data_IF_986498217495
#
_entry.id   IF_986498217495
#
_cell.length_a   1.000
_cell.length_b   1.000
_cell.length_c   1.000
_cell.angle_alpha   90.00
_cell.angle_beta   90.00
_cell.angle_gamma   90.00
#
_symmetry.space_group_name_H-M   'P 1'
#
loop_
_entity.id
_entity.type
_entity.pdbx_description
1 polymer ?
#
# COMPACT_ATOMS: atom_id res chain seq x y z
N UNK A 1 3.57 -19.70 17.65
CA UNK A 1 3.04 -20.31 15.92
C UNK A 1 2.70 -19.19 15.35
N UNK A 2 4.15 -19.53 14.30
CA UNK A 2 4.22 -18.57 13.37
C UNK A 2 3.76 -19.31 12.30
N UNK A 3 2.62 -18.76 10.92
CA UNK A 3 2.47 -19.31 9.97
C UNK A 3 2.77 -18.17 9.05
N UNK A 4 3.92 -18.78 8.46
CA UNK A 4 4.84 -18.67 7.68
C UNK A 4 3.57 -17.94 6.53
N UNK A 5 4.16 -17.00 5.74
CA UNK A 5 3.58 -16.42 4.59
C UNK A 5 4.74 -17.73 2.94
N UNK A 6 4.13 -19.00 2.83
CA UNK A 6 4.65 -19.71 2.06
C UNK A 6 4.04 -19.98 0.67
N UNK A 7 5.14 -19.06 0.07
CA UNK A 7 5.27 -19.37 -1.42
C UNK A 7 4.13 -20.28 -2.10
N UNK A 8 3.36 -20.31 -2.86
CA UNK A 8 2.60 -20.95 -3.63
C UNK A 8 3.59 -20.82 -5.07
N UNK A 9 4.29 -21.67 -5.50
CA UNK A 9 4.77 -21.41 -6.66
C UNK A 9 3.69 -22.56 -7.43
N UNK A 10 2.65 -21.73 -8.78
CA UNK A 10 2.99 -22.17 -9.53
C UNK A 10 3.53 -21.99 -11.13
N UNK A 11 4.07 -22.45 -11.61
CA UNK A 11 4.81 -22.65 -12.54
C UNK A 11 4.21 -22.37 -13.63
N UNK A 12 4.14 -20.76 -14.44
CA UNK A 12 3.78 -20.55 -15.90
C UNK A 12 4.72 -19.17 -16.02
N UNK A 13 5.50 -19.25 -17.32
CA UNK A 13 6.69 -18.54 -17.68
C UNK A 13 6.65 -17.39 -17.27
N UNK A 14 7.63 -16.53 -16.17
CA UNK A 14 7.76 -15.41 -16.14
C UNK A 14 8.66 -14.89 -16.70
N UNK A 15 8.08 -13.82 -17.40
CA UNK A 15 8.63 -12.86 -17.49
C UNK A 15 8.67 -11.37 -16.49
N UNK A 16 10.19 -11.94 -16.35
CA UNK A 16 11.30 -10.91 -15.21
C UNK A 16 11.29 -9.61 -15.38
N UNK A 17 10.84 -8.76 -14.72
CA UNK A 17 11.07 -7.29 -14.92
C UNK A 17 12.56 -6.78 -15.24
N UNK A 18 12.87 -6.70 -16.73
CA UNK A 18 14.54 -6.32 -16.91
C UNK A 18 15.24 -5.01 -16.03
N UNK A 19 14.18 -4.84 -15.63
CA UNK A 19 14.88 -3.15 -14.30
C UNK A 19 15.58 -3.88 -13.11
N UNK A 20 14.49 -4.60 -12.45
CA UNK A 20 14.30 -5.21 -11.07
C UNK A 20 14.80 -6.49 -10.88
N UNK A 21 14.81 -7.32 -11.66
CA UNK A 21 15.11 -8.44 -11.81
C UNK A 21 14.36 -9.44 -11.06
N UNK A 22 12.80 -8.88 -10.70
CA UNK A 22 11.86 -9.54 -9.75
C UNK A 22 10.62 -9.82 -10.69
N UNK A 23 9.65 -10.61 -10.52
CA UNK A 23 8.57 -10.62 -10.78
C UNK A 23 7.80 -9.98 -10.46
N UNK A 24 8.31 -9.30 -9.30
CA UNK A 24 7.50 -7.84 -8.93
C UNK A 24 7.37 -6.91 -9.67
N UNK A 25 6.80 -5.59 -9.59
CA UNK A 25 6.62 -3.96 -9.75
C UNK A 25 7.11 -3.44 -9.25
N UNK A 26 8.26 -2.22 -9.69
CA UNK A 26 8.76 -1.27 -8.85
C UNK A 26 8.13 -1.04 -7.71
N UNK A 27 6.99 -0.55 -7.84
CA UNK A 27 5.72 -0.45 -6.72
C UNK A 27 5.18 -1.48 -5.59
N UNK A 28 5.22 -2.49 -6.06
CA UNK A 28 4.51 -4.22 -5.48
C UNK A 28 6.53 -4.10 -4.48
N UNK A 29 7.55 -3.85 -4.96
CA UNK A 29 8.88 -3.94 -4.41
C UNK A 29 9.06 -3.00 -3.07
N UNK A 30 8.39 -1.73 -3.72
CA UNK A 30 8.62 -0.60 -2.51
C UNK A 30 7.56 -1.07 -1.06
N UNK A 31 6.37 -1.87 -1.72
CA UNK A 31 5.29 -1.95 -0.78
C UNK A 31 5.56 -3.18 -0.13
N UNK A 32 6.70 -3.98 -0.23
CA UNK A 32 6.87 -5.20 0.23
C UNK A 32 8.00 -4.57 1.12
N UNK A 33 8.64 -3.69 0.82
CA UNK A 33 10.04 -3.31 2.01
C UNK A 33 9.25 -2.71 3.25
N UNK A 34 8.14 -1.76 2.69
CA UNK A 34 7.81 -1.01 3.84
C UNK A 34 6.66 -2.06 5.00
N UNK A 35 6.28 -3.20 3.69
CA UNK A 35 5.14 -3.65 4.94
C UNK A 35 6.21 -4.87 6.01
N UNK A 36 7.37 -4.92 5.54
CA UNK A 36 8.25 -5.93 6.36
C UNK A 36 8.29 -4.95 7.50
N UNK A 37 8.59 -3.69 7.88
CA UNK A 37 9.01 -2.88 8.92
C UNK A 37 7.33 -2.73 9.48
N UNK A 38 6.59 -2.67 8.99
CA UNK A 38 4.96 -2.34 9.40
C UNK A 38 3.59 -3.86 9.21
N UNK A 39 4.59 -4.86 9.56
CA UNK A 39 3.92 -6.15 9.00
C UNK A 39 2.23 -5.84 10.08
N UNK A 40 1.70 -5.51 11.21
CA UNK A 40 0.83 -5.24 12.03
C UNK A 40 -0.28 -4.29 11.41
N UNK A 41 0.53 -3.28 10.66
CA UNK A 41 -0.44 -2.55 10.20
C UNK A 41 -1.03 -2.53 8.64
N UNK A 42 -2.33 -2.65 8.29
CA UNK A 42 -3.00 -1.95 7.15
C UNK A 42 -2.19 -1.18 6.34
N UNK A 43 -1.68 -1.32 5.50
CA UNK A 43 -1.06 -0.01 4.72
C UNK A 43 -1.78 0.35 3.54
N UNK A 44 -2.15 1.73 3.67
CA UNK A 44 -2.90 2.86 2.86
C UNK A 44 -1.21 3.36 2.27
N UNK A 45 -1.42 2.84 0.55
CA UNK A 45 0.04 3.66 -0.52
C UNK A 45 -0.55 4.06 -1.14
N UNK A 46 0.31 5.35 -1.12
CA UNK A 46 -0.64 6.53 -1.83
C UNK A 46 0.05 6.19 -3.49
N UNK A 47 -1.05 6.23 -4.44
CA UNK A 47 -1.05 5.79 -5.87
C UNK A 47 -1.59 7.33 -6.27
N UNK A 48 -0.93 8.65 -6.79
CA UNK A 48 -1.50 9.66 -7.84
C UNK A 48 -2.60 10.24 -7.24
N UNK A 49 -3.94 9.69 -7.03
CA UNK A 49 -4.83 10.50 -6.68
C UNK A 49 -5.97 9.48 -5.67
N UNK A 50 -5.49 8.25 -5.81
CA UNK A 50 -5.92 7.46 -4.95
C UNK A 50 -4.89 6.64 -3.61
N UNK A 51 -5.46 5.54 -2.64
CA UNK A 51 -4.64 4.95 -1.83
C UNK A 51 -4.78 3.46 -2.76
N UNK A 52 -4.08 2.43 -2.24
CA UNK A 52 -3.94 0.94 -2.84
C UNK A 52 -3.49 0.74 -1.63
N UNK A 53 -4.43 -0.67 -1.44
CA UNK A 53 -3.93 -1.35 -0.28
C UNK A 53 -3.37 -3.10 -1.14
N UNK A 54 -2.59 -3.54 -0.65
CA UNK A 54 -2.50 -4.40 -1.82
C UNK A 54 -2.22 -6.14 -0.11
N UNK A 55 -2.20 -7.25 -1.28
CA UNK A 55 -2.48 -8.44 -0.74
C UNK A 55 -3.46 -8.61 0.54
N UNK A 56 -3.15 -9.06 1.54
CA UNK A 56 -3.89 -9.25 2.87
C UNK A 56 -4.84 -7.98 3.10
N UNK A 57 -3.69 -6.78 3.44
CA UNK A 57 -4.22 -5.61 3.87
C UNK A 57 -5.67 -5.19 2.39
N UNK A 58 -5.53 -5.88 1.19
CA UNK A 58 -6.42 -5.32 0.41
C UNK A 58 -7.85 -6.24 0.42
N UNK A 59 -7.55 -7.64 0.79
CA UNK A 59 -8.26 -8.00 1.50
C UNK A 59 -9.42 -7.99 3.19
N UNK A 60 -8.42 -7.77 3.64
CA UNK A 60 -9.24 -6.76 4.83
C UNK A 60 -10.33 -5.51 4.58
N UNK A 61 -9.10 -4.43 3.55
CA UNK A 61 -10.02 -3.60 3.00
C UNK A 61 -11.17 -3.68 2.49
N UNK A 62 -11.44 -4.67 1.49
CA UNK A 62 -12.57 -5.55 0.39
C UNK A 62 -13.65 -5.79 1.96
N UNK A 63 -13.45 -6.43 2.72
CA UNK A 63 -14.46 -7.14 3.66
C UNK A 63 -14.62 -5.82 4.95
N UNK A 64 -14.03 -4.67 5.28
CA UNK A 64 -14.44 -3.91 5.92
C UNK A 64 -14.52 -2.50 5.38
N UNK A 65 -14.16 -2.43 4.37
CA UNK A 65 -14.80 -1.28 3.66
C UNK A 65 -15.87 -1.48 2.19
N UNK A 66 -16.12 -2.94 2.63
CA UNK A 66 -17.43 -3.17 1.08
C UNK A 66 -16.95 -2.59 0.01
N UNK A 67 -15.49 -2.37 -0.25
CA UNK A 67 -15.24 -2.48 -1.52
C UNK A 67 -14.68 -3.63 -2.66
N UNK A 68 -14.62 -4.02 -3.81
CA UNK A 68 -13.87 -4.58 -4.41
C UNK A 68 -12.77 -4.75 -4.37
N UNK A 69 -11.89 -6.05 -4.91
CA UNK A 69 -10.80 -6.41 -4.36
C UNK A 69 -10.45 -7.26 -5.11
N UNK A 70 -9.48 -7.65 -6.47
CA UNK A 70 -9.28 -8.55 -7.72
C UNK A 70 -8.01 -8.88 -7.48
N UNK A 71 -7.29 -9.73 -8.17
CA UNK A 71 -5.93 -10.00 -8.47
C UNK A 71 -5.24 -8.81 -9.42
N UNK A 72 -4.63 -7.96 -8.95
CA UNK A 72 -3.19 -7.37 -9.89
C UNK A 72 -2.09 -7.41 -9.84
N UNK A 73 -1.33 -8.18 -11.15
CA UNK A 73 -0.19 -8.49 -11.24
C UNK A 73 0.62 -9.63 -10.19
N UNK A 74 0.57 -9.17 -8.90
CA UNK A 74 1.29 -10.31 -7.65
C UNK A 74 0.24 -10.28 -6.48
N UNK A 75 -0.65 -9.36 -6.67
CA UNK A 75 -1.28 -8.75 -5.36
C UNK A 75 -2.96 -9.55 -5.47
N UNK A 76 -3.91 -9.70 -4.81
CA UNK A 76 -4.83 -8.76 -4.49
C UNK A 76 -4.82 -7.32 -4.24
N UNK A 77 -5.73 -6.71 -4.94
CA UNK A 77 -5.50 -5.16 -4.81
C UNK A 77 -6.99 -4.68 -4.74
N UNK A 78 -7.05 -3.56 -3.68
CA UNK A 78 -8.21 -2.70 -3.67
C UNK A 78 -7.95 -1.47 -3.59
N UNK A 79 -8.31 -0.08 -3.96
CA UNK A 79 -8.64 0.94 -4.06
C UNK A 79 -9.56 2.02 -3.51
N UNK A 80 -9.14 2.78 -2.61
CA UNK A 80 -10.14 4.26 -2.28
C UNK A 80 -9.66 5.62 -3.14
N UNK A 81 -10.55 6.50 -3.20
CA UNK A 81 -9.79 8.01 -3.99
C UNK A 81 -8.88 8.68 -2.41
N UNK A 82 -8.17 9.52 -2.67
CA UNK A 82 -7.58 10.22 -1.91
C UNK A 82 -8.56 10.69 -1.00
N UNK A 83 -9.64 11.59 -1.49
CA UNK A 83 -10.42 12.67 -0.52
C UNK A 83 -11.15 11.93 0.52
N UNK A 84 -11.07 10.57 -0.02
CA UNK A 84 -12.08 9.10 0.75
C UNK A 84 -10.81 9.17 2.02
N UNK A 85 -10.02 8.98 1.97
CA UNK A 85 -8.83 8.41 2.70
C UNK A 85 -9.28 8.23 4.59
N UNK A 86 -9.75 9.57 4.93
CA UNK A 86 -10.40 9.87 6.22
C UNK A 86 -11.54 8.78 6.69
N UNK A 87 -12.37 8.49 5.68
CA UNK A 87 -13.84 8.01 6.07
C UNK A 87 -13.18 6.40 6.09
N UNK A 88 -12.67 6.11 5.21
CA UNK A 88 -11.46 4.98 4.99
C UNK A 88 -11.01 3.94 6.49
N UNK A 89 -9.91 5.05 7.01
CA UNK A 89 -8.97 5.04 7.68
C UNK A 89 -9.30 4.68 9.26
N UNK A 90 -10.99 5.70 9.22
CA UNK A 90 -11.69 5.76 10.99
C UNK A 90 -12.54 4.60 11.14
N UNK A 91 -12.76 3.98 9.22
CA UNK A 91 -13.72 2.97 9.79
C UNK A 91 -13.13 1.62 9.92
N UNK A 92 -11.69 1.51 9.36
CA UNK A 92 -10.67 0.50 9.20
C UNK A 92 -10.17 0.24 11.27
N UNK A 93 -9.89 1.63 11.31
CA UNK A 93 -9.29 2.04 13.08
C UNK A 93 -10.74 1.13 14.28
N UNK A 94 -11.80 1.98 13.67
CA UNK A 94 -12.95 1.65 14.69
C UNK A 94 -13.32 -0.06 14.82
N UNK A 95 -12.35 -0.81 13.94
CA UNK A 95 -12.65 -2.10 14.00
C UNK A 95 -11.27 -2.92 14.26
N UNK A 96 -10.60 -1.99 14.97
CA UNK A 96 -9.27 -2.24 15.25
C UNK A 96 -8.39 -2.63 14.96
N UNK A 97 -8.23 -2.33 13.67
CA UNK A 97 -7.16 -2.04 12.43
C UNK A 97 -5.72 -1.50 12.87
N UNK A 98 -4.61 -1.30 12.86
CA UNK A 98 -3.50 -0.24 12.76
C UNK A 98 -3.56 -0.16 11.73
N UNK A 99 -3.62 1.39 11.27
CA UNK A 99 -3.64 1.53 9.71
C UNK A 99 -2.32 2.50 9.49
N UNK A 100 -1.63 2.10 8.87
CA UNK A 100 -0.51 3.35 8.27
C UNK A 100 -0.84 3.67 6.60
N UNK A 101 -0.76 5.10 6.69
CA UNK A 101 -0.77 6.05 5.97
C UNK A 101 0.72 6.37 5.13
N UNK A 102 0.82 5.80 3.63
CA UNK A 102 2.21 5.87 2.99
C UNK A 102 1.79 7.04 2.29
N UNK A 103 2.47 8.24 1.99
CA UNK A 103 2.30 9.37 0.94
C UNK A 103 3.58 9.37 0.00
N UNK A 104 3.36 9.44 -0.93
CA UNK A 104 4.86 10.31 -2.06
C UNK A 104 5.23 11.61 -1.15
N UNK A 105 7.01 11.37 -1.31
CA UNK A 105 7.48 12.59 -0.50
C UNK A 105 8.08 13.57 -1.66
N UNK A 106 7.98 13.27 -3.05
CA UNK A 106 7.79 14.05 -4.14
C UNK A 106 6.74 14.56 -4.80
N UNK A 107 7.10 15.41 -5.06
CA UNK A 107 5.95 16.28 -6.18
C UNK A 107 6.01 15.91 -7.64
N UNK A 108 5.19 15.66 -8.66
CA UNK A 108 5.49 15.71 -10.02
C UNK A 108 6.51 16.59 -10.39
N UNK A 109 6.39 17.63 -10.46
CA UNK A 109 6.85 19.01 -10.59
C UNK A 109 8.39 18.52 -10.44
N UNK A 110 8.89 18.53 -9.03
CA UNK A 110 10.25 18.81 -8.41
C UNK A 110 10.81 17.51 -9.10
N UNK A 111 10.29 16.21 -9.34
CA UNK A 111 10.64 15.00 -10.00
C UNK A 111 11.30 14.85 -11.32
N UNK A 112 10.08 16.36 -12.16
CA UNK A 112 10.23 16.20 -13.73
C UNK A 112 11.60 17.44 -13.81
N UNK A 113 12.25 17.78 -12.54
CA UNK A 113 13.15 19.19 -12.67
C UNK A 113 14.08 17.63 -12.09
N UNK A 114 14.16 17.05 -11.44
CA UNK A 114 15.80 16.61 -10.63
C UNK A 114 15.96 15.74 -11.52
N UNK A 115 17.71 14.87 -10.77
CA UNK A 115 18.31 14.00 -11.35
C UNK A 115 17.47 12.26 -11.45
N UNK A 116 16.28 12.55 -10.67
CA UNK A 116 15.54 11.06 -10.79
C UNK A 116 14.01 11.14 -11.07
N UNK A 117 14.38 11.67 -12.74
CA UNK A 117 13.10 11.89 -13.33
C UNK A 117 12.15 10.45 -13.97
N UNK A 118 13.72 9.84 -14.37
CA UNK A 118 13.11 8.47 -14.96
C UNK A 118 12.58 7.24 -13.24
N UNK A 119 12.51 7.78 -12.49
CA UNK A 119 12.48 6.32 -11.31
C UNK A 119 11.24 6.48 -10.59
N UNK A 120 10.86 5.54 -10.18
CA UNK A 120 9.53 5.55 -9.04
C UNK A 120 9.42 6.24 -7.82
N UNK A 121 8.36 7.16 -7.75
CA UNK A 121 7.62 7.89 -6.80
C UNK A 121 8.42 7.91 -5.16
N UNK A 122 9.33 8.42 -4.81
CA UNK A 122 9.72 8.26 -3.52
C UNK A 122 8.19 8.03 -2.49
N UNK A 123 8.23 7.15 -1.42
CA UNK A 123 7.53 6.88 -0.55
C UNK A 123 7.48 6.66 0.60
N UNK A 124 7.16 7.31 1.85
CA UNK A 124 7.32 6.85 3.20
C UNK A 124 5.90 6.89 4.09
N UNK A 125 6.21 6.17 5.14
CA UNK A 125 4.93 6.20 5.94
C UNK A 125 4.83 8.22 6.74
N UNK A 126 4.03 8.37 6.53
CA UNK A 126 3.88 9.60 7.59
C UNK A 126 3.10 9.96 8.75
N UNK A 127 1.66 8.61 8.42
CA UNK A 127 1.48 8.62 10.19
C UNK A 127 0.69 7.17 9.99
N UNK A 128 0.44 6.83 11.29
CA UNK A 128 0.41 5.75 11.67
C UNK A 128 -0.81 5.80 13.11
N UNK A 129 -2.20 5.27 12.95
CA UNK A 129 -3.15 5.07 13.51
C UNK A 129 -3.65 4.09 13.59
N UNK A 130 -3.96 3.89 15.13
CA UNK A 130 -4.87 3.25 16.09
C UNK A 130 -6.02 3.37 16.79
N UNK A 131 -6.46 2.89 17.79
CA UNK A 131 -8.02 3.52 18.13
C UNK A 131 -7.83 4.47 19.22
N UNK A 132 -6.39 4.47 19.77
CA UNK A 132 -5.64 5.47 20.72
C UNK A 132 -5.47 6.82 20.83
N UNK A 133 -4.80 6.77 19.10
CA UNK A 133 -4.17 7.44 18.40
C UNK A 133 -4.86 8.12 17.36
N UNK A 134 -6.06 8.38 16.91
CA UNK A 134 -6.87 8.97 15.62
C UNK A 134 -6.67 10.72 16.47
N UNK A 135 -5.18 10.74 15.92
CA UNK A 135 -5.06 12.33 16.16
C UNK A 135 -4.18 13.03 14.21
N UNK A 136 -4.96 13.84 13.70
CA UNK A 136 -3.82 14.32 12.68
C UNK A 136 -4.99 14.92 11.71
N UNK A 137 -4.56 15.81 10.63
CA UNK A 137 -5.63 16.93 9.69
C UNK A 137 -5.90 15.86 8.85
N UNK A 138 -5.06 14.48 8.43
CA UNK A 138 -5.70 13.32 7.54
C UNK A 138 -7.17 12.42 7.89
N UNK A 139 -7.59 13.03 9.18
CA UNK A 139 -8.72 12.22 10.47
C UNK A 139 -9.83 13.16 10.55
N UNK A 140 -9.43 14.71 10.50
CA UNK A 140 -10.28 15.68 11.28
C UNK A 140 -11.58 16.04 9.79
#
# INVERSE_FOLDING_TARGET
>A
SVKSYENSQNSSDTNLNKRTKSIYTPLELQFIEMKKKYKDAVLCVECGYKYRFFGQDAEIAAKELNIYCHLDHNFMTASIPSHRLFIHVRRLVAKGHKVGVIKQMETAALKAAGENKSSLFSRKLTALYTKSTLIGEDIL
#
